data_IF_513270090608
#
_entry.id   IF_513270090608
#
_cell.length_a   1.000
_cell.length_b   1.000
_cell.length_c   1.000
_cell.angle_alpha   90.00
_cell.angle_beta   90.00
_cell.angle_gamma   90.00
#
_symmetry.space_group_name_H-M   'P 1'
#
loop_
_entity.id
_entity.type
_entity.pdbx_description
1 polymer ?
#
# COMPACT_ATOMS: atom_id res chain seq x y z
N UNK A 1 9.92 -11.87 -11.80
CA UNK A 1 10.20 -10.94 -10.57
C UNK A 1 9.88 -9.76 -10.88
N UNK A 2 9.16 -8.71 -11.15
CA UNK A 2 9.27 -7.82 -11.36
C UNK A 2 9.97 -6.83 -10.72
N UNK A 3 10.71 -6.05 -11.37
CA UNK A 3 11.36 -5.00 -10.87
C UNK A 3 11.19 -4.61 -9.37
N UNK A 4 9.97 -3.57 -9.55
CA UNK A 4 9.42 -2.76 -8.40
C UNK A 4 8.71 -3.71 -7.31
N UNK A 5 9.15 -5.02 -7.24
CA UNK A 5 8.53 -6.10 -5.93
C UNK A 5 9.71 -6.18 -5.59
N UNK A 6 11.30 -6.58 -6.35
CA UNK A 6 12.74 -6.53 -5.14
C UNK A 6 12.92 -5.30 -4.11
N UNK A 7 12.67 -3.92 -5.04
CA UNK A 7 12.76 -2.82 -4.84
C UNK A 7 12.16 -2.75 -3.57
N UNK A 8 10.88 -2.80 -3.62
CA UNK A 8 9.91 -3.06 -2.25
C UNK A 8 10.11 -3.96 -1.18
N UNK A 9 10.53 -5.17 -1.78
CA UNK A 9 10.73 -6.67 -0.88
C UNK A 9 12.33 -6.11 0.28
N UNK A 10 13.04 -5.12 -0.30
CA UNK A 10 14.65 -4.98 0.13
C UNK A 10 14.04 -3.25 0.98
N UNK A 11 13.01 -2.48 0.70
CA UNK A 11 13.12 -1.43 1.31
C UNK A 11 12.20 -1.59 2.41
N UNK A 12 11.03 -2.41 2.39
CA UNK A 12 10.15 -3.23 3.30
C UNK A 12 10.71 -3.87 4.66
N UNK A 13 11.98 -4.81 4.25
CA UNK A 13 13.25 -5.53 4.69
C UNK A 13 13.77 -4.64 5.56
N UNK A 14 14.12 -3.72 5.36
CA UNK A 14 15.02 -2.22 5.88
C UNK A 14 13.98 -1.81 7.09
N UNK A 15 12.57 -1.13 6.61
CA UNK A 15 11.60 -0.55 7.24
C UNK A 15 11.56 -1.30 8.84
N UNK A 16 10.07 -2.40 8.09
CA UNK A 16 10.16 -3.31 9.26
C UNK A 16 11.43 -3.67 10.43
N UNK A 17 12.87 -4.24 9.75
CA UNK A 17 14.02 -3.91 10.91
C UNK A 17 13.65 -3.26 11.94
N UNK A 18 13.89 -1.67 11.04
CA UNK A 18 13.64 -0.14 12.19
C UNK A 18 12.63 -0.13 12.81
N UNK A 19 11.54 -0.87 11.84
CA UNK A 19 10.44 -0.37 13.58
C UNK A 19 10.32 -1.72 14.47
N UNK A 20 11.04 -2.79 14.21
CA UNK A 20 11.32 -3.61 14.90
C UNK A 20 11.75 -3.04 16.50
N UNK A 21 13.04 -2.67 15.83
CA UNK A 21 14.15 -2.05 16.78
C UNK A 21 13.87 -0.91 17.62
N UNK A 22 12.91 0.06 17.22
CA UNK A 22 12.33 1.23 17.77
C UNK A 22 10.89 1.23 18.15
N UNK A 23 10.31 -0.13 18.13
CA UNK A 23 8.82 -0.27 18.41
C UNK A 23 7.73 0.29 17.86
N UNK A 24 8.26 1.08 16.59
CA UNK A 24 7.12 1.52 16.21
C UNK A 24 6.14 0.86 14.94
N UNK A 25 5.57 1.17 13.96
CA UNK A 25 4.72 0.93 13.07
C UNK A 25 5.19 1.35 11.53
N UNK A 26 4.88 0.52 10.73
CA UNK A 26 4.54 0.78 9.37
C UNK A 26 3.28 0.46 8.72
N UNK A 27 2.69 0.93 7.67
CA UNK A 27 1.74 0.68 7.07
C UNK A 27 2.42 0.53 5.18
N UNK A 28 1.94 -0.26 4.64
CA UNK A 28 2.11 -0.93 3.24
C UNK A 28 0.77 -0.88 2.79
N UNK A 29 0.20 -0.04 1.99
CA UNK A 29 -0.76 0.51 0.97
C UNK A 29 -0.59 -0.03 -0.37
N UNK A 30 -1.39 -0.92 -1.03
CA UNK A 30 -1.21 -1.43 -2.21
C UNK A 30 -2.60 -1.19 -3.06
N UNK A 31 -2.61 -0.16 -3.93
CA UNK A 31 -3.27 0.34 -5.13
C UNK A 31 -3.37 -0.52 -6.53
N UNK A 32 -4.58 -0.71 -6.42
CA UNK A 32 -4.73 -0.68 -8.23
C UNK A 32 -6.09 -0.58 -8.65
N UNK A 33 -6.06 -0.48 -9.80
CA UNK A 33 -7.39 0.29 -10.67
C UNK A 33 -7.45 -0.75 -12.13
N UNK A 34 -8.51 -0.47 -12.66
CA UNK A 34 -8.77 -0.83 -13.73
C UNK A 34 -8.30 -0.71 -15.13
N UNK A 35 -8.21 1.00 -14.95
CA UNK A 35 -7.90 1.31 -16.39
C UNK A 35 -6.68 1.46 -16.49
N UNK A 36 -5.79 1.84 -17.43
CA UNK A 36 -4.41 1.80 -18.17
C UNK A 36 -4.08 3.36 -17.24
N UNK A 37 -3.62 3.35 -16.54
CA UNK A 37 -2.88 4.67 -15.44
C UNK A 37 -1.19 4.34 -15.03
N UNK A 38 -0.25 5.22 -15.30
CA UNK A 38 1.05 5.13 -14.22
C UNK A 38 0.39 5.03 -13.22
N UNK A 39 -0.05 4.37 -12.22
CA UNK A 39 -0.44 4.74 -10.45
C UNK A 39 0.87 5.33 -9.68
N UNK A 40 2.00 4.81 -10.28
CA UNK A 40 3.17 4.98 -9.44
C UNK A 40 3.09 7.03 -9.65
N UNK A 41 3.67 7.59 -10.95
CA UNK A 41 3.37 9.13 -11.19
C UNK A 41 2.25 9.53 -10.34
N UNK A 42 0.72 9.03 -10.77
CA UNK A 42 -0.37 9.75 -9.62
C UNK A 42 0.33 9.65 -8.54
N UNK A 43 0.50 8.54 -7.59
CA UNK A 43 0.38 8.42 -6.49
C UNK A 43 1.65 9.62 -5.90
N UNK A 44 2.97 9.75 -6.41
CA UNK A 44 4.10 10.26 -5.45
C UNK A 44 3.07 11.97 -5.77
N UNK A 45 2.44 12.75 -6.25
CA UNK A 45 1.91 13.62 -5.96
C UNK A 45 0.79 14.02 -5.07
N UNK A 46 0.89 13.09 -3.90
CA UNK A 46 -0.52 13.38 -3.20
C UNK A 46 0.19 12.18 -1.87
N UNK A 47 1.30 11.70 -1.73
CA UNK A 47 2.09 11.09 -1.06
C UNK A 47 2.83 12.01 0.13
N UNK A 48 3.42 12.04 1.11
CA UNK A 48 4.10 12.62 1.71
C UNK A 48 5.64 12.63 1.87
N UNK A 49 6.32 13.24 1.28
CA UNK A 49 7.84 13.36 0.75
C UNK A 49 8.52 11.96 1.61
N UNK A 50 8.04 11.56 2.79
CA UNK A 50 8.86 10.25 3.48
C UNK A 50 8.54 9.00 3.71
N UNK A 51 6.82 8.84 2.40
CA UNK A 51 6.37 7.72 1.93
C UNK A 51 7.19 7.25 0.54
N UNK A 52 7.17 6.19 0.21
CA UNK A 52 7.95 5.65 -1.04
C UNK A 52 6.95 5.06 -1.79
N UNK A 53 6.80 5.15 -2.97
CA UNK A 53 5.59 4.38 -4.31
C UNK A 53 6.66 3.67 -4.67
N UNK A 54 6.26 2.33 -5.02
CA UNK A 54 6.35 1.37 -5.96
C UNK A 54 5.48 0.74 -7.55
N UNK A 55 5.97 0.82 -8.59
CA UNK A 55 5.41 0.35 -9.33
C UNK A 55 5.24 -1.40 -9.42
N UNK A 56 3.87 -1.86 -9.02
CA UNK A 56 3.91 -3.33 -9.38
C UNK A 56 3.27 -4.24 -10.44
N UNK A 57 3.13 -4.93 -11.28
CA UNK A 57 2.31 -5.49 -11.73
C UNK A 57 0.89 -5.33 -11.47
N UNK A 58 0.37 -5.59 -10.48
CA UNK A 58 -0.92 -5.86 -10.48
C UNK A 58 -1.26 -4.34 -10.10
N UNK A 59 -0.62 -3.11 -9.92
CA UNK A 59 -0.67 -1.78 -9.10
C UNK A 59 0.30 -1.37 -9.34
N UNK A 60 -0.12 -0.37 -7.50
CA UNK A 60 1.56 0.56 -7.21
C UNK A 60 1.06 -0.44 -5.28
N UNK A 61 2.45 -0.20 -4.53
CA UNK A 61 2.41 0.36 -3.44
C UNK A 61 3.07 1.23 -2.88
N UNK A 62 2.54 2.03 -1.69
CA UNK A 62 3.05 2.98 -1.10
C UNK A 62 3.15 2.70 0.16
N UNK A 63 4.33 2.77 0.65
CA UNK A 63 5.28 2.55 2.19
C UNK A 63 5.38 3.76 2.57
N UNK A 64 4.81 3.78 3.91
CA UNK A 64 4.32 4.51 4.85
C UNK A 64 5.13 3.97 6.18
N UNK A 65 6.52 4.72 6.39
CA UNK A 65 7.23 4.76 7.75
C UNK A 65 6.35 5.14 9.26
N UNK A 66 6.66 4.71 10.10
CA UNK A 66 6.20 5.72 11.10
C UNK A 66 4.80 5.34 11.15
N UNK A 67 3.92 4.57 10.63
CA UNK A 67 2.68 5.38 10.16
C UNK A 67 1.51 3.81 11.18
N UNK A 68 1.11 3.85 11.61
CA UNK A 68 -0.37 2.92 12.07
C UNK A 68 -1.50 3.19 10.98
N UNK A 69 -1.91 2.03 11.11
CA UNK A 69 -3.67 1.98 9.88
C UNK A 69 -4.20 2.81 10.22
N UNK A 70 -4.58 3.50 11.39
CA UNK A 70 -5.67 5.28 11.23
C UNK A 70 -5.16 5.76 10.32
N UNK A 71 -3.51 6.19 10.52
CA UNK A 71 -2.76 7.34 9.44
C UNK A 71 -3.17 6.38 7.99
N UNK A 72 -2.52 5.31 7.52
CA UNK A 72 -3.22 5.07 6.10
C UNK A 72 -4.01 5.03 5.71
N UNK A 73 -5.35 5.01 6.40
CA UNK A 73 -6.56 4.80 6.59
C UNK A 73 -7.28 6.21 5.58
N UNK A 74 -6.52 7.43 6.92
CA UNK A 74 -6.77 8.65 6.51
C UNK A 74 -5.58 9.17 5.21
N UNK A 75 -4.87 8.59 4.84
CA UNK A 75 -3.75 8.49 3.43
C UNK A 75 -4.82 8.19 2.11
N UNK A 76 -5.33 6.94 2.23
CA UNK A 76 -6.36 6.43 1.23
C UNK A 76 -7.73 7.26 1.22
N UNK A 77 -8.19 7.20 2.31
CA UNK A 77 -9.55 8.76 2.27
C UNK A 77 -9.23 10.21 1.58
N UNK A 78 -7.65 10.23 1.45
CA UNK A 78 -7.36 11.62 1.20
C UNK A 78 -7.17 11.37 -0.67
N UNK A 79 -6.86 10.04 -0.99
CA UNK A 79 -6.41 9.20 -2.10
C UNK A 79 -7.50 9.32 -2.80
N UNK A 80 -8.62 8.94 -2.25
CA UNK A 80 -9.83 8.38 -2.67
C UNK A 80 -10.69 9.58 -3.32
N UNK A 81 -10.57 10.79 -2.41
CA UNK A 81 -11.14 12.18 -2.68
C UNK A 81 -10.07 12.85 -3.69
N UNK A 82 -8.92 12.93 -3.91
CA UNK A 82 -8.69 13.36 -5.55
C UNK A 82 -8.48 12.51 -6.46
N UNK A 83 -8.24 11.10 -6.66
CA UNK A 83 -8.98 10.38 -7.59
C UNK A 83 -10.30 11.05 -7.82
N UNK A 84 -10.71 10.91 -9.63
CA UNK A 84 -11.58 11.35 -10.11
C UNK A 84 -12.14 10.15 -9.63
N UNK A 85 -14.15 10.21 -9.75
CA UNK A 85 -14.86 9.12 -9.09
C UNK A 85 -15.31 7.69 -10.29
N UNK A 86 -13.83 8.39 -11.54
CA UNK A 86 -13.61 7.62 -12.59
C UNK A 86 -12.48 6.77 -12.61
N UNK A 87 -11.83 6.93 -11.66
CA UNK A 87 -10.49 6.07 -11.86
C UNK A 87 -10.59 4.84 -11.08
N UNK A 88 -11.35 4.12 -10.30
CA UNK A 88 -11.60 3.15 -10.36
C UNK A 88 -10.81 1.93 -9.09
N UNK A 89 -10.18 3.02 -8.36
CA UNK A 89 -9.11 2.53 -7.58
C UNK A 89 -9.52 1.58 -6.75
N UNK A 90 -8.80 0.92 -6.21
CA UNK A 90 -8.59 -0.39 -4.92
C UNK A 90 -7.92 -0.58 -3.78
N UNK A 91 -7.89 -0.67 -2.62
CA UNK A 91 -6.96 -0.58 -1.99
C UNK A 91 -6.50 -1.23 -0.91
N UNK A 92 -5.63 -1.94 -0.39
CA UNK A 92 -5.28 -2.69 0.69
C UNK A 92 -5.02 -2.22 1.60
N UNK A 93 -4.95 -1.92 2.62
CA UNK A 93 -4.42 -1.93 3.93
C UNK A 93 -3.54 -2.74 4.93
N UNK A 94 -1.96 -2.74 5.08
CA UNK A 94 -1.41 -3.71 5.90
C UNK A 94 -0.96 -2.90 6.88
N UNK A 95 -0.60 -3.37 7.75
CA UNK A 95 -0.05 -2.30 8.86
C UNK A 95 0.81 -3.62 9.89
N UNK A 96 2.52 -3.26 10.00
CA UNK A 96 3.49 -4.45 10.54
C UNK A 96 3.11 -3.70 12.28
N UNK A 97 2.84 -4.41 13.02
CA UNK A 97 3.31 -5.94 13.28
C UNK A 97 1.79 -6.85 12.98
N UNK A 98 0.96 -5.87 12.91
CA UNK A 98 -0.64 -6.76 13.11
C UNK A 98 -0.81 -7.76 11.63
N UNK A 99 -0.32 -7.45 10.34
CA UNK A 99 -0.97 -7.80 9.35
C UNK A 99 0.25 -9.07 8.99
N UNK A 100 1.39 -9.05 9.22
CA UNK A 100 2.38 -9.81 8.94
C UNK A 100 3.78 -9.37 10.01
N UNK A 101 4.24 -10.80 10.28
CA UNK A 101 5.25 -10.75 11.13
C UNK A 101 6.88 -10.24 10.01
N UNK A 102 6.77 -11.23 8.93
CA UNK A 102 7.92 -11.03 7.59
C UNK A 102 7.15 -10.39 6.61
N UNK A 103 8.42 -9.91 5.98
CA UNK A 103 8.35 -8.98 4.53
C UNK A 103 6.98 -10.10 3.40
N UNK A 104 7.51 -11.37 3.59
CA UNK A 104 6.50 -12.50 2.99
C UNK A 104 5.02 -12.48 3.50
N UNK A 105 4.87 -12.40 4.85
CA UNK A 105 3.93 -12.44 5.13
C UNK A 105 3.41 -10.94 5.04
N UNK A 106 3.24 -9.97 4.86
CA UNK A 106 2.56 -8.52 4.81
C UNK A 106 2.28 -8.34 3.53
N UNK A 107 3.24 -8.63 2.37
CA UNK A 107 2.78 -9.00 1.32
C UNK A 107 2.21 -9.83 0.40
N UNK A 108 2.25 -10.79 1.19
CA UNK A 108 1.07 -12.36 0.95
C UNK A 108 -0.50 -11.23 1.69
N UNK A 109 -0.54 -10.88 2.71
CA UNK A 109 -1.53 -10.49 3.14
C UNK A 109 -1.88 -9.56 2.41
N UNK A 110 -1.39 -8.10 2.08
CA UNK A 110 -1.44 -7.12 1.14
C UNK A 110 -2.17 -7.62 -0.69
N UNK A 111 -1.52 -8.61 -1.31
CA UNK A 111 -2.10 -8.88 -2.12
C UNK A 111 -3.73 -9.72 -1.84
N UNK A 112 -3.65 -10.68 -0.83
CA UNK A 112 -4.91 -11.23 -0.37
C UNK A 112 -5.71 -10.09 -0.59
N UNK A 113 -5.70 -9.22 0.69
CA UNK A 113 -6.79 -8.03 0.28
C UNK A 113 -6.49 -7.27 -1.01
N UNK A 114 -6.04 -6.91 -1.46
CA UNK A 114 -6.44 -6.29 -2.66
C UNK A 114 -7.18 -7.16 -3.97
N UNK A 115 -6.73 -8.39 -4.16
CA UNK A 115 -7.53 -9.07 -4.41
C UNK A 115 -9.09 -9.38 -3.88
N UNK A 116 -9.36 -9.04 -2.81
CA UNK A 116 -11.00 -8.95 -1.87
C UNK A 116 -11.17 -7.83 -2.62
N UNK A 117 -10.53 -6.59 -2.11
CA UNK A 117 -10.99 -5.47 -2.42
C UNK A 117 -11.16 -5.29 -4.37
N UNK A 118 -10.87 -5.96 -5.62
CA UNK A 118 -10.88 -6.07 -6.38
C UNK A 118 -12.31 -6.38 -7.27
N UNK A 119 -13.01 -7.64 -5.84
CA UNK A 119 -14.19 -8.47 -6.44
C UNK A 119 -15.72 -7.35 -5.65
N UNK A 120 -15.04 -5.69 -5.28
CA UNK A 120 -15.76 -5.02 -4.69
C UNK A 120 -15.75 -3.46 -5.37
N UNK A 121 -16.58 -2.79 -5.27
CA UNK A 121 -17.16 -1.27 -6.11
C UNK A 121 -15.27 -0.40 -6.39
N UNK A 122 -15.60 0.21 -7.08
CA UNK A 122 -14.71 1.40 -7.21
C UNK A 122 -14.83 2.00 -5.85
N UNK A 123 -13.40 2.34 -5.25
CA UNK A 123 -13.28 2.93 -4.22
C UNK A 123 -12.60 1.93 -2.68
N UNK A 124 -12.88 0.49 -3.14
CA UNK A 124 -13.17 -0.05 -1.91
C UNK A 124 -11.92 0.08 -1.32
N UNK A 125 -11.95 -0.22 0.03
CA UNK A 125 -11.00 -0.24 0.85
C UNK A 125 -10.71 -1.67 1.86
N UNK A 126 -9.98 -2.81 1.48
CA UNK A 126 -9.93 -3.58 2.70
C UNK A 126 -8.63 -3.83 3.36
N UNK A 127 -9.07 -3.31 5.26
CA UNK A 127 -8.00 -3.15 5.86
C UNK A 127 -8.17 -4.27 7.11
N UNK A 128 -8.65 -5.30 7.05
CA UNK A 128 -8.96 -6.61 7.92
C UNK A 128 -9.69 -7.49 6.67
N UNK A 129 -9.35 -8.94 7.41
CA UNK A 129 -9.23 -10.06 6.56
C UNK A 129 -8.33 -11.09 5.86
#
# INVERSE_FOLDING_TARGET
>A
MTRGLSELEWMLDYEMRSAMRYRRFLSLVVVATERPMDLQDFLKDYVRGSDEVFQLEQGAAILMGETERSGALKAVERLQRMATNNMGLRYAVNTFPFDGHTVTELIATAFRRLDKARNLDPNAVVSSG
#
